data_IF_067187911455
#
_entry.id   IF_067187911455
#
_cell.length_a   1.000
_cell.length_b   1.000
_cell.length_c   1.000
_cell.angle_alpha   90.00
_cell.angle_beta   90.00
_cell.angle_gamma   90.00
#
_symmetry.space_group_name_H-M   'P 1'
#
loop_
_entity.id
_entity.type
_entity.pdbx_description
1 polymer ?
#
# COMPACT_ATOMS: atom_id res chain seq x y z
N UNK A 1 -22.78 -1.36 13.91
CA UNK A 1 -21.53 -0.56 14.99
C UNK A 1 -20.56 -1.28 15.30
N UNK A 2 -19.91 -1.36 12.77
CA UNK A 2 -18.49 -1.58 12.61
C UNK A 2 -17.85 0.16 12.67
N UNK A 3 -17.56 0.39 12.48
CA UNK A 3 -17.33 1.97 12.30
C UNK A 3 -16.23 2.46 13.46
N UNK A 4 -16.47 2.26 14.84
CA UNK A 4 -15.78 2.62 15.69
C UNK A 4 -14.88 1.50 15.89
N UNK A 5 -14.79 0.34 15.08
CA UNK A 5 -13.64 -0.49 15.54
C UNK A 5 -12.70 -0.12 14.73
N UNK A 6 -13.07 0.27 13.17
CA UNK A 6 -11.99 0.79 12.59
C UNK A 6 -11.28 2.25 12.51
N UNK A 7 -12.20 2.93 13.53
CA UNK A 7 -11.22 4.20 13.62
C UNK A 7 -10.58 3.82 14.88
N UNK A 8 -10.93 3.00 15.96
CA UNK A 8 -9.92 2.48 17.12
C UNK A 8 -8.63 2.06 16.06
N UNK A 9 -8.82 1.36 15.58
CA UNK A 9 -7.93 0.71 14.71
C UNK A 9 -6.63 1.31 14.20
N UNK A 10 -7.57 2.25 13.36
CA UNK A 10 -6.58 3.43 12.92
C UNK A 10 -5.80 4.33 14.23
N UNK A 11 -6.61 4.61 14.77
CA UNK A 11 -5.72 5.48 16.35
C UNK A 11 -4.60 4.45 16.89
N UNK A 12 -5.33 3.06 16.64
CA UNK A 12 -3.82 2.02 17.30
C UNK A 12 -2.77 2.13 16.48
N UNK A 13 -2.79 1.97 14.89
CA UNK A 13 -1.35 2.00 14.42
C UNK A 13 -0.53 3.11 13.96
N UNK A 14 -2.05 4.54 14.57
CA UNK A 14 -0.84 5.76 14.11
C UNK A 14 -0.20 5.80 15.67
N UNK A 15 -0.85 5.30 16.68
CA UNK A 15 -0.41 5.35 18.10
C UNK A 15 1.41 4.26 18.75
N UNK A 16 0.91 3.32 17.06
CA UNK A 16 2.77 2.68 17.12
C UNK A 16 3.87 3.89 16.33
N UNK A 17 3.05 4.62 15.60
CA UNK A 17 4.35 4.92 14.50
C UNK A 17 4.94 5.87 15.17
N UNK A 18 6.99 5.30 15.08
CA UNK A 18 7.49 6.04 15.64
C UNK A 18 7.59 7.80 15.65
N UNK A 19 8.26 9.06 15.80
CA UNK A 19 8.18 9.83 16.14
C UNK A 19 8.44 10.33 15.00
N UNK A 20 7.87 11.40 14.00
CA UNK A 20 8.68 11.77 13.16
C UNK A 20 10.32 12.49 13.20
N UNK A 21 11.17 11.76 12.63
CA UNK A 21 12.64 12.15 13.02
C UNK A 21 13.42 11.38 13.64
N UNK A 22 13.25 10.07 14.16
CA UNK A 22 13.45 9.36 14.82
C UNK A 22 14.13 8.33 14.11
N UNK A 23 15.21 7.60 14.33
CA UNK A 23 15.91 6.89 13.11
C UNK A 23 15.13 5.09 12.99
N UNK A 24 13.60 5.17 13.24
CA UNK A 24 13.20 4.03 13.31
C UNK A 24 12.01 4.62 12.59
N UNK A 25 11.68 5.89 12.30
CA UNK A 25 10.31 6.38 11.63
C UNK A 25 10.37 5.75 10.12
N UNK A 26 9.65 4.31 9.98
CA UNK A 26 9.10 4.52 8.77
C UNK A 26 8.59 5.67 8.01
N UNK A 27 8.57 6.14 6.95
CA UNK A 27 8.37 7.56 6.35
C UNK A 27 6.73 7.90 6.66
N UNK A 28 6.34 9.02 6.07
CA UNK A 28 4.76 9.41 6.69
C UNK A 28 3.85 8.54 6.00
N UNK A 29 2.78 8.23 7.20
CA UNK A 29 1.76 7.67 7.07
C UNK A 29 0.58 7.97 6.97
N UNK A 30 0.40 8.28 5.46
CA UNK A 30 -1.28 9.28 4.85
C UNK A 30 -1.93 8.47 5.05
N UNK A 31 -3.71 8.84 5.23
CA UNK A 31 -4.62 7.97 5.24
C UNK A 31 -4.42 7.12 4.09
N UNK A 32 -3.96 7.40 3.37
CA UNK A 32 -4.58 6.28 1.78
C UNK A 32 -3.43 5.10 2.40
N UNK A 33 -2.35 5.27 2.41
CA UNK A 33 -1.16 3.99 2.99
C UNK A 33 -1.98 3.32 4.73
N UNK A 34 -2.87 4.11 5.04
CA UNK A 34 -3.16 3.53 6.43
C UNK A 34 -4.29 2.04 5.92
N UNK A 35 -5.15 3.48 4.84
CA UNK A 35 -6.02 2.15 4.24
C UNK A 35 -5.95 0.95 3.48
N UNK A 36 -4.78 1.64 2.50
CA UNK A 36 -3.97 0.31 2.42
C UNK A 36 -3.24 -0.74 2.90
N UNK A 37 -2.73 -0.70 3.78
CA UNK A 37 -2.03 -1.55 5.09
C UNK A 37 -3.13 -2.23 5.60
N UNK A 38 -4.36 -1.73 6.19
CA UNK A 38 -5.46 -1.79 7.01
C UNK A 38 -5.83 -3.42 6.02
N UNK A 39 -5.83 -3.03 4.86
CA UNK A 39 -6.98 -3.60 3.72
C UNK A 39 -5.76 -5.14 3.64
N UNK A 40 -4.68 -4.71 3.46
CA UNK A 40 -3.57 -5.91 3.32
C UNK A 40 -3.08 -7.01 4.05
N UNK A 41 -3.83 -6.83 5.12
CA UNK A 41 -3.35 -7.39 6.45
C UNK A 41 -5.04 -7.83 7.01
N UNK A 42 -5.69 -7.53 6.21
CA UNK A 42 -7.35 -8.27 6.72
C UNK A 42 -7.21 -9.90 6.40
N UNK A 43 -8.03 -10.11 7.57
CA UNK A 43 -8.53 -11.84 7.57
C UNK A 43 -9.26 -11.90 6.12
N UNK A 44 -8.73 -12.75 5.38
CA UNK A 44 -9.70 -13.22 4.78
C UNK A 44 -10.67 -14.14 4.30
N UNK A 45 -11.93 -14.39 4.12
CA UNK A 45 -12.64 -15.48 4.16
C UNK A 45 -13.45 -16.06 5.24
N UNK A 46 -12.88 -15.44 6.41
CA UNK A 46 -13.25 -15.75 7.74
C UNK A 46 -14.89 -15.63 8.12
N UNK A 47 -15.43 -14.73 7.19
CA UNK A 47 -17.03 -14.11 7.24
C UNK A 47 -17.43 -15.10 6.44
N UNK A 48 -19.07 -15.82 6.90
CA UNK A 48 -20.37 -16.33 6.00
C UNK A 48 -21.17 -15.81 5.60
N UNK A 49 -22.21 -15.77 4.97
CA UNK A 49 -22.98 -15.10 3.72
C UNK A 49 -22.78 -13.63 3.38
N UNK A 50 -21.67 -13.44 2.96
CA UNK A 50 -21.33 -12.78 1.99
C UNK A 50 -21.55 -12.60 0.91
N UNK A 51 -21.79 -11.80 -0.11
CA UNK A 51 -22.29 -11.72 -1.63
C UNK A 51 -20.94 -12.41 -2.06
N UNK A 52 -20.94 -12.58 -2.97
CA UNK A 52 -19.91 -12.94 -4.11
C UNK A 52 -19.24 -11.40 -5.03
N UNK A 53 -19.72 -10.48 -4.95
CA UNK A 53 -19.16 -8.81 -5.41
C UNK A 53 -18.71 -8.11 -4.09
N UNK A 54 -18.75 -8.59 -3.05
CA UNK A 54 -18.30 -7.68 -1.80
C UNK A 54 -17.13 -8.36 -1.27
N UNK A 55 -16.17 -7.78 -0.51
CA UNK A 55 -14.94 -8.28 -0.06
C UNK A 55 -15.60 -9.02 1.39
N UNK A 56 -14.64 -10.01 1.22
CA UNK A 56 -14.84 -11.22 2.85
C UNK A 56 -13.43 -10.93 3.33
N UNK A 57 -13.37 -9.33 3.75
CA UNK A 57 -12.14 -9.01 4.62
C UNK A 57 -12.76 -8.70 5.75
N UNK A 58 -11.86 -9.03 6.70
CA UNK A 58 -12.08 -8.76 8.50
C UNK A 58 -11.00 -8.63 8.80
N UNK A 59 -11.30 -7.42 9.92
CA UNK A 59 -10.39 -5.99 10.00
C UNK A 59 -9.67 -6.94 11.41
N UNK A 60 -7.96 -6.63 11.14
CA UNK A 60 -6.94 -7.43 12.25
C UNK A 60 -6.23 -6.31 12.78
N UNK A 61 -5.89 -6.54 14.07
CA UNK A 61 -4.92 -5.98 14.82
C UNK A 61 -3.23 -6.31 14.89
N UNK A 62 -2.87 -7.51 14.31
CA UNK A 62 -1.87 -7.33 13.94
C UNK A 62 -1.13 -8.84 15.28
N UNK A 63 -2.36 -9.11 15.75
CA UNK A 63 -2.42 -10.64 16.94
C UNK A 63 -1.18 -10.57 17.86
N UNK A 64 -0.61 -9.05 18.31
CA UNK A 64 0.45 -9.09 18.95
C UNK A 64 1.81 -8.89 19.03
N UNK A 65 1.73 -8.44 17.45
CA UNK A 65 3.23 -7.57 16.78
C UNK A 65 3.93 -6.78 17.66
N UNK A 66 5.07 -6.40 17.90
CA UNK A 66 5.69 -5.69 18.76
C UNK A 66 5.98 -4.17 18.11
N UNK A 67 5.61 -4.19 16.78
CA UNK A 67 5.69 -3.06 16.09
C UNK A 67 4.93 -2.65 14.59
N UNK A 68 4.71 -1.58 14.29
CA UNK A 68 3.82 -1.53 13.05
C UNK A 68 4.43 -1.98 11.80
N UNK A 69 6.01 -2.17 11.48
CA UNK A 69 6.08 -2.84 10.65
C UNK A 69 6.18 -4.47 10.75
N UNK A 70 6.72 -5.25 11.59
CA UNK A 70 5.94 -6.35 11.45
C UNK A 70 4.53 -6.76 11.51
N UNK A 71 3.53 -5.20 12.04
CA UNK A 71 2.06 -5.84 11.02
C UNK A 71 1.74 -5.83 9.75
N UNK A 72 2.59 -4.40 9.45
CA UNK A 72 1.92 -4.13 7.92
C UNK A 72 2.81 -5.17 6.93
N UNK A 73 4.19 -5.49 7.14
CA UNK A 73 5.07 -6.43 6.50
C UNK A 73 4.57 -7.74 6.33
N UNK A 74 3.19 -8.45 7.88
CA UNK A 74 2.78 -9.42 7.78
C UNK A 74 1.81 -9.99 6.72
N UNK A 75 2.07 -10.86 6.47
CA UNK A 75 1.08 -12.29 5.39
C UNK A 75 -0.20 -12.07 5.74
N UNK A 76 -1.37 -12.02 5.08
CA UNK A 76 -2.60 -12.05 5.47
C UNK A 76 -3.17 -13.08 5.83
N UNK A 77 -3.95 -13.44 6.92
CA UNK A 77 -4.55 -15.03 6.97
C UNK A 77 -5.48 -15.06 6.05
N UNK A 78 -5.69 -16.36 5.72
CA UNK A 78 -6.65 -16.99 4.24
C UNK A 78 -7.35 -18.24 5.10
N UNK A 79 -8.73 -17.81 5.29
CA UNK A 79 -9.35 -19.19 5.74
C UNK A 79 -9.67 -20.31 4.78
N UNK A 80 -9.67 -21.22 5.02
CA UNK A 80 -10.42 -22.46 3.87
C UNK A 80 -9.37 -22.33 2.77
N UNK A 81 -8.08 -22.23 2.73
CA UNK A 81 -7.12 -23.13 2.33
C UNK A 81 -6.21 -23.68 2.96
N UNK A 82 -6.73 -24.95 3.01
CA UNK A 82 -5.91 -26.23 3.23
C UNK A 82 -5.41 -26.57 1.27
N UNK A 83 -3.77 -26.51 1.45
CA UNK A 83 -3.31 -26.63 0.27
C UNK A 83 -3.14 -28.11 0.17
N UNK A 84 -4.51 -28.31 -0.85
CA UNK A 84 -4.58 -29.04 -1.94
C UNK A 84 -4.60 -28.68 -3.89
N UNK A 85 -3.29 -28.89 -4.03
CA UNK A 85 -2.81 -28.80 -5.35
C UNK A 85 -3.97 -28.16 -6.56
N UNK A 86 -3.63 -26.96 -6.67
CA UNK A 86 -4.29 -26.32 -7.57
C UNK A 86 -3.38 -24.79 -8.29
N UNK A 87 -2.71 -23.92 -7.83
CA UNK A 87 -1.91 -23.04 -7.57
C UNK A 87 -1.57 -22.18 -8.76
N UNK A 88 -1.73 -22.78 -10.02
CA UNK A 88 -0.93 -22.38 -11.22
C UNK A 88 -1.67 -21.73 -12.15
N UNK A 89 -2.92 -21.46 -12.01
CA UNK A 89 -3.81 -20.51 -12.89
C UNK A 89 -4.22 -18.93 -12.03
N UNK A 90 -4.62 -19.24 -11.04
CA UNK A 90 -5.04 -17.56 -10.19
C UNK A 90 -3.85 -16.60 -9.81
N UNK A 91 -2.71 -17.26 -9.73
CA UNK A 91 -1.61 -16.27 -9.20
C UNK A 91 -1.22 -15.67 -10.79
N UNK A 92 -1.58 -16.28 -12.21
CA UNK A 92 -0.92 -15.40 -13.02
C UNK A 92 -1.68 -14.33 -13.56
N UNK A 93 -2.85 -14.33 -13.17
CA UNK A 93 -3.39 -13.12 -13.32
C UNK A 93 -3.18 -11.63 -12.57
N UNK A 94 -3.44 -11.58 -11.16
CA UNK A 94 -2.91 -11.32 -10.23
C UNK A 94 -1.54 -10.52 -9.96
N UNK A 95 -0.70 -11.25 -10.53
CA UNK A 95 0.47 -10.94 -10.73
C UNK A 95 0.99 -9.90 -12.29
N UNK A 96 0.20 -10.26 -13.06
CA UNK A 96 0.08 -9.61 -14.22
C UNK A 96 -0.84 -8.27 -14.13
N UNK A 97 -1.63 -8.35 -13.18
CA UNK A 97 -2.35 -7.05 -13.07
C UNK A 97 -1.25 -5.91 -12.53
N UNK A 98 -0.95 -6.87 -11.41
CA UNK A 98 0.58 -5.89 -10.27
C UNK A 98 1.18 -5.63 -11.44
N UNK A 99 1.83 -6.30 -12.05
CA UNK A 99 3.22 -5.94 -13.06
C UNK A 99 2.38 -4.71 -13.71
N UNK A 100 1.63 -4.61 -14.56
CA UNK A 100 0.75 -3.65 -15.46
C UNK A 100 1.07 -2.22 -14.75
N UNK A 101 0.38 -2.77 -13.31
CA UNK A 101 -0.16 -1.02 -12.27
C UNK A 101 1.73 -0.46 -12.22
N UNK A 102 2.62 -1.55 -12.12
CA UNK A 102 3.98 -0.40 -11.65
C UNK A 102 4.88 -0.19 -12.76
N UNK A 103 4.23 -0.89 -14.16
CA UNK A 103 4.71 -0.25 -15.05
C UNK A 103 4.46 1.48 -15.33
N UNK A 104 2.85 1.08 -15.25
CA UNK A 104 2.63 2.46 -15.59
C UNK A 104 2.79 3.62 -15.09
N UNK A 105 3.27 2.78 -13.40
CA UNK A 105 3.61 3.96 -12.64
C UNK A 105 5.06 4.98 -12.79
N UNK A 106 6.07 3.88 -13.09
CA UNK A 106 7.30 3.87 -13.54
C UNK A 106 7.24 4.29 -14.97
N UNK A 107 6.36 4.51 -15.87
CA UNK A 107 6.71 5.18 -16.89
C UNK A 107 6.22 7.20 -16.50
N UNK A 108 5.03 7.16 -15.44
CA UNK A 108 4.59 8.87 -15.52
C UNK A 108 5.61 9.19 -14.47
N UNK A 109 6.25 8.31 -13.82
CA UNK A 109 7.51 9.07 -13.03
C UNK A 109 8.82 9.61 -14.14
N UNK A 110 9.16 8.76 -14.67
CA UNK A 110 10.10 8.81 -15.94
C UNK A 110 9.51 10.01 -16.83
N UNK A 111 8.94 10.14 -16.85
CA UNK A 111 8.49 11.45 -17.73
C UNK A 111 8.00 12.89 -17.41
N UNK A 112 7.75 13.03 -15.80
CA UNK A 112 7.40 13.31 -14.84
C UNK A 112 8.98 14.39 -14.63
N UNK A 113 10.04 12.90 -14.52
CA UNK A 113 11.57 13.75 -14.27
C UNK A 113 12.07 14.51 -15.76
N UNK A 114 11.54 13.65 -17.13
CA UNK A 114 12.27 14.20 -18.37
C UNK A 114 12.16 15.19 -18.44
N UNK A 115 10.38 15.81 -18.02
CA UNK A 115 9.89 16.87 -18.28
C UNK A 115 9.87 18.29 -17.28
N UNK A 116 10.68 17.76 -15.99
CA UNK A 116 11.30 18.88 -15.07
C UNK A 116 12.61 18.61 -15.50
N UNK A 117 13.73 17.80 -16.20
CA UNK A 117 15.10 18.69 -16.63
C UNK A 117 14.73 19.06 -17.78
N UNK A 118 14.33 19.06 -18.77
CA UNK A 118 14.04 19.43 -20.15
C UNK A 118 13.35 21.54 -19.64
N UNK A 119 12.05 21.28 -18.80
CA UNK A 119 12.24 23.22 -18.49
C UNK A 119 12.99 23.61 -17.59
N UNK A 120 13.66 22.78 -16.96
CA UNK A 120 14.93 23.50 -16.19
C UNK A 120 16.20 23.77 -16.97
N UNK A 121 16.37 22.97 -17.88
CA UNK A 121 17.25 22.81 -19.23
C UNK A 121 17.07 24.36 -20.37
N UNK A 122 15.65 24.43 -20.19
CA UNK A 122 15.07 25.29 -20.88
C UNK A 122 15.16 26.67 -20.52
N UNK A 123 14.77 26.64 -19.54
CA UNK A 123 14.97 27.87 -18.66
C UNK A 123 16.76 28.46 -18.48
N UNK A 124 17.59 27.31 -18.17
CA UNK A 124 19.29 28.05 -18.02
C UNK A 124 19.33 28.08 -19.47
N UNK A 125 18.96 27.62 -20.06
CA UNK A 125 19.52 28.07 -22.00
C UNK A 125 18.77 29.97 -22.16
N UNK A 126 17.64 30.09 -21.77
CA UNK A 126 16.91 31.10 -21.97
C UNK A 126 17.90 32.28 -21.38
N UNK A 127 18.57 31.87 -19.66
CA UNK A 127 19.03 33.02 -18.69
C UNK A 127 20.54 32.72 -19.45
N UNK A 128 20.75 32.17 -20.52
CA UNK A 128 22.15 32.29 -21.12
C UNK A 128 22.01 33.19 -22.31
N UNK A 129 21.37 33.09 -23.04
CA UNK A 129 21.09 34.13 -23.92
C UNK A 129 20.84 35.17 -23.86
N UNK A 130 20.21 35.75 -22.73
CA UNK A 130 19.94 36.95 -22.54
C UNK A 130 20.43 37.74 -21.71
N UNK A 131 21.72 37.38 -21.84
CA UNK A 131 23.33 38.43 -21.35
C UNK A 131 24.34 38.86 -22.52
N UNK A 132 23.92 38.29 -23.66
CA UNK A 132 24.24 39.67 -24.50
C UNK A 132 23.39 40.67 -24.83
#
# INVERSE_FOLDING_TARGET
MASPHIAGLLAYFISLQPKQGSSYAVGELTPAQLKKNMVSIASEGCLTGIPSDTPNLLAYNGGGSGNLSDIFDGTRYKHGHKSSNGVVEDVTDVTKELINETEAFLDDIEDKAVHEIKTLFDKARAALNSRD
#
